data_IF_445983649420
#
_entry.id   IF_445983649420
#
_cell.length_a   1.000
_cell.length_b   1.000
_cell.length_c   1.000
_cell.angle_alpha   90.00
_cell.angle_beta   90.00
_cell.angle_gamma   90.00
#
_symmetry.space_group_name_H-M   'P 1'
#
loop_
_entity.id
_entity.type
_entity.pdbx_description
1 polymer ?
#
# COMPACT_ATOMS: atom_id res chain seq x y z
N UNK A 1 28.30 32.81 -3.93
CA UNK A 1 27.07 32.60 -4.44
C UNK A 1 27.03 31.11 -4.14
N UNK A 2 26.62 30.96 -2.90
CA UNK A 2 26.32 29.68 -1.96
C UNK A 2 25.26 28.88 -2.91
N UNK A 3 26.11 27.39 -3.38
CA UNK A 3 25.34 26.51 -3.80
C UNK A 3 23.98 25.80 -2.84
N UNK A 4 22.96 26.26 -3.32
CA UNK A 4 21.51 25.62 -2.67
C UNK A 4 22.07 23.87 -2.50
N UNK A 5 22.12 23.49 -1.88
CA UNK A 5 21.65 21.63 -1.39
C UNK A 5 20.60 20.79 -2.37
N UNK A 6 20.39 20.23 -2.99
CA UNK A 6 19.49 19.86 -3.78
C UNK A 6 18.34 19.45 -2.90
N UNK A 7 17.19 20.14 -3.14
CA UNK A 7 16.52 19.69 -1.63
C UNK A 7 15.92 18.55 -1.91
N UNK A 8 16.18 17.38 -1.74
CA UNK A 8 16.01 15.88 -1.72
C UNK A 8 13.88 16.38 -0.59
N UNK A 9 13.09 15.96 -1.45
CA UNK A 9 11.74 16.05 -0.96
C UNK A 9 12.19 15.33 0.75
N UNK A 10 11.90 16.26 1.36
CA UNK A 10 12.27 15.76 3.19
C UNK A 10 11.25 14.40 3.57
N UNK A 11 11.84 13.65 3.57
CA UNK A 11 10.84 12.13 4.34
C UNK A 11 10.12 12.79 5.04
N UNK A 12 8.87 13.49 5.00
CA UNK A 12 7.70 13.65 5.92
C UNK A 12 7.81 12.50 6.73
N UNK A 13 7.94 12.49 7.77
CA UNK A 13 8.15 11.56 8.95
C UNK A 13 6.30 11.73 9.61
N UNK A 14 5.23 11.08 9.30
CA UNK A 14 3.86 10.96 9.24
C UNK A 14 3.75 10.44 10.75
N UNK A 15 3.16 11.04 12.15
CA UNK A 15 3.35 10.22 13.23
C UNK A 15 2.18 8.58 12.76
N UNK A 16 1.08 8.71 11.64
CA UNK A 16 0.46 7.67 11.05
C UNK A 16 1.39 6.78 10.62
N UNK A 17 2.67 6.59 10.34
CA UNK A 17 3.58 5.96 9.66
C UNK A 17 5.10 5.47 10.62
N UNK A 18 4.50 5.80 11.71
CA UNK A 18 5.34 5.07 12.92
C UNK A 18 4.56 4.18 14.09
N UNK A 19 5.49 3.74 14.08
CA UNK A 19 5.67 1.71 15.74
C UNK A 19 5.11 2.93 16.77
N UNK A 20 4.19 3.81 17.35
CA UNK A 20 4.58 4.74 18.22
C UNK A 20 5.06 4.04 19.27
N UNK A 21 4.28 2.74 19.89
CA UNK A 21 4.97 2.42 21.37
C UNK A 21 6.93 1.94 20.87
N UNK A 22 7.05 1.18 19.80
CA UNK A 22 8.36 0.62 19.61
C UNK A 22 9.27 1.82 19.75
N UNK A 23 8.76 3.29 18.70
CA UNK A 23 9.50 4.27 19.10
C UNK A 23 10.07 4.90 19.88
N UNK A 24 8.42 5.35 21.01
CA UNK A 24 8.60 5.41 22.37
C UNK A 24 9.74 4.75 23.04
N UNK A 25 9.88 3.63 23.60
CA UNK A 25 10.54 2.76 24.25
C UNK A 25 12.22 2.61 23.47
N UNK A 26 12.48 2.97 22.59
CA UNK A 26 13.67 3.31 21.84
C UNK A 26 14.39 4.77 21.99
N UNK A 27 13.25 5.87 22.03
CA UNK A 27 13.41 7.24 22.45
C UNK A 27 14.35 7.15 23.42
N UNK A 28 13.51 6.42 24.83
CA UNK A 28 13.62 6.47 25.86
C UNK A 28 15.22 5.51 26.24
N UNK A 29 14.96 4.55 25.54
CA UNK A 29 16.72 4.57 25.77
C UNK A 29 17.75 5.16 25.37
N UNK A 30 17.85 5.65 23.69
CA UNK A 30 18.72 6.47 23.10
C UNK A 30 18.50 7.55 24.59
N UNK A 31 18.00 8.34 24.69
CA UNK A 31 18.09 9.24 26.31
C UNK A 31 18.45 9.17 27.38
N UNK A 32 18.43 7.67 27.93
CA UNK A 32 18.82 7.19 29.23
C UNK A 32 20.60 6.58 29.09
N UNK A 33 20.95 6.47 27.78
CA UNK A 33 22.27 5.83 26.83
C UNK A 33 23.11 7.42 26.88
N UNK A 34 22.37 7.95 26.32
CA UNK A 34 23.29 9.48 25.97
C UNK A 34 23.04 10.23 27.40
N UNK A 35 22.34 10.51 28.24
CA UNK A 35 22.39 10.90 30.19
C UNK A 35 23.33 10.48 30.31
N UNK A 36 24.00 9.19 30.31
CA UNK A 36 25.02 8.30 31.21
C UNK A 36 26.41 9.13 30.26
N UNK A 37 26.20 8.57 29.31
CA UNK A 37 27.70 8.97 28.63
C UNK A 37 27.85 10.43 28.31
N UNK A 38 26.92 11.31 28.49
CA UNK A 38 27.56 12.97 29.05
C UNK A 38 28.17 13.11 30.08
N UNK A 39 28.29 12.43 31.26
CA UNK A 39 28.99 12.89 33.01
C UNK A 39 30.22 12.14 32.03
N UNK A 40 30.66 11.46 30.62
CA UNK A 40 32.35 11.24 31.06
C UNK A 40 32.49 12.05 29.59
N UNK A 41 31.84 12.87 28.55
CA UNK A 41 32.28 13.25 27.41
C UNK A 41 33.34 14.08 27.56
N UNK A 42 34.47 14.31 27.21
CA UNK A 42 35.44 15.23 26.45
C UNK A 42 35.40 16.08 25.82
N UNK A 43 34.18 15.53 24.70
CA UNK A 43 33.57 16.52 23.38
C UNK A 43 32.45 16.43 22.93
N UNK A 44 31.48 17.34 24.07
CA UNK A 44 30.17 17.58 23.23
C UNK A 44 29.62 17.33 22.15
N UNK A 45 30.50 17.94 21.11
CA UNK A 45 30.24 17.98 19.25
C UNK A 45 30.24 16.86 18.90
N UNK A 46 30.95 15.96 19.38
CA UNK A 46 30.81 14.15 18.79
C UNK A 46 29.90 13.81 19.14
N UNK A 47 29.41 14.05 21.06
CA UNK A 47 28.16 13.50 21.59
C UNK A 47 26.54 13.94 21.12
N UNK A 48 27.03 15.35 20.55
CA UNK A 48 25.70 15.58 19.60
C UNK A 48 25.36 15.07 18.01
N UNK A 49 26.65 15.10 18.09
CA UNK A 49 26.62 14.15 16.37
C UNK A 49 26.33 12.81 16.42
N UNK A 50 26.58 12.29 17.68
CA UNK A 50 25.98 10.52 17.56
C UNK A 50 24.72 10.96 18.06
N UNK A 51 24.50 11.73 18.58
CA UNK A 51 23.07 11.57 19.14
C UNK A 51 22.03 11.84 18.01
N UNK A 52 22.42 13.06 17.11
CA UNK A 52 21.74 13.22 16.10
C UNK A 52 21.57 11.97 14.88
N UNK A 53 22.61 11.13 14.71
CA UNK A 53 22.68 10.26 14.08
C UNK A 53 22.18 9.15 14.29
N UNK A 54 21.85 8.48 15.90
CA UNK A 54 21.16 7.86 16.60
C UNK A 54 19.49 8.18 16.71
N UNK A 55 19.42 9.31 16.61
CA UNK A 55 17.90 9.44 16.53
C UNK A 55 17.25 9.09 15.17
N UNK A 56 18.03 9.38 13.96
CA UNK A 56 17.67 9.59 12.78
C UNK A 56 17.86 7.63 12.42
N UNK A 57 18.48 6.97 13.10
CA UNK A 57 18.20 5.82 13.00
C UNK A 57 17.24 4.81 13.55
N UNK A 58 17.17 5.29 14.85
CA UNK A 58 15.67 5.16 15.72
C UNK A 58 14.49 5.45 14.72
N UNK A 59 14.43 6.96 14.33
CA UNK A 59 13.18 7.15 13.18
C UNK A 59 13.43 6.19 12.51
N UNK A 60 14.16 5.46 11.51
CA UNK A 60 14.14 4.89 10.36
C UNK A 60 13.87 3.27 10.87
N UNK A 61 14.28 2.64 12.12
CA UNK A 61 14.01 1.33 12.32
C UNK A 61 12.31 1.55 13.00
N UNK A 62 11.94 1.94 13.09
CA UNK A 62 10.23 2.32 13.85
C UNK A 62 9.25 2.83 12.72
N UNK A 63 10.07 2.99 11.18
CA UNK A 63 8.95 3.19 10.09
C UNK A 63 7.96 2.11 10.49
N UNK A 64 6.58 1.92 10.22
CA UNK A 64 5.72 1.05 9.80
C UNK A 64 6.30 0.70 8.04
N UNK A 65 6.83 -0.80 8.33
CA UNK A 65 7.00 -0.96 6.21
C UNK A 65 5.31 -0.88 6.00
N UNK A 66 5.61 -0.61 4.29
CA UNK A 66 3.97 -0.35 3.73
C UNK A 66 3.93 -1.96 4.15
N UNK A 67 3.07 -2.79 4.41
CA UNK A 67 2.53 -4.07 4.45
C UNK A 67 1.52 -3.30 3.47
N UNK A 68 1.84 -3.89 2.15
CA UNK A 68 0.71 -4.31 1.26
C UNK A 68 -0.03 -5.15 1.71
N UNK A 69 -1.08 -4.42 2.19
CA UNK A 69 -2.06 -5.44 2.92
C UNK A 69 -2.44 -6.43 1.54
N UNK A 70 -2.29 -7.29 1.48
CA UNK A 70 -2.28 -8.21 0.48
C UNK A 70 -3.86 -8.54 0.35
N UNK A 71 -4.75 -7.85 -0.38
CA UNK A 71 -6.19 -7.79 -0.41
C UNK A 71 -6.37 -9.33 -0.59
N UNK A 72 -6.42 -10.41 0.70
CA UNK A 72 -7.59 -11.35 0.00
C UNK A 72 -8.46 -11.35 -0.68
N UNK A 73 -8.58 -10.93 -1.85
CA UNK A 73 -9.67 -11.27 -2.63
C UNK A 73 -10.04 -12.95 -2.85
N UNK A 74 -11.12 -13.10 -2.61
CA UNK A 74 -11.67 -14.32 -3.00
C UNK A 74 -11.04 -15.58 -3.35
N UNK A 75 -10.72 -16.70 -3.35
CA UNK A 75 -9.67 -17.30 -4.06
C UNK A 75 -10.07 -17.55 -5.39
N UNK A 76 -11.21 -17.18 -6.01
CA UNK A 76 -11.80 -17.33 -7.32
C UNK A 76 -11.41 -16.04 -8.01
N UNK A 77 -10.99 -14.94 -7.22
CA UNK A 77 -10.44 -13.54 -7.80
C UNK A 77 -9.13 -13.61 -9.02
N UNK A 78 -8.90 -13.31 -9.95
CA UNK A 78 -7.80 -12.91 -10.66
C UNK A 78 -7.27 -11.79 -10.55
N UNK A 79 -6.33 -11.72 -11.24
CA UNK A 79 -5.77 -10.17 -11.68
C UNK A 79 -6.44 -10.20 -12.74
N UNK A 80 -6.45 -10.73 -13.58
CA UNK A 80 -7.70 -10.98 -14.79
C UNK A 80 -8.73 -10.64 -14.83
N UNK A 81 -9.60 -10.83 -13.68
CA UNK A 81 -10.65 -10.64 -13.27
C UNK A 81 -10.64 -8.73 -12.87
N UNK A 82 -9.75 -8.33 -12.45
CA UNK A 82 -9.57 -7.36 -11.94
C UNK A 82 -9.07 -6.15 -12.84
N UNK A 83 -8.59 -6.32 -13.59
CA UNK A 83 -8.12 -5.80 -15.49
C UNK A 83 -9.67 -5.79 -15.77
N UNK A 84 -10.50 -6.84 -16.01
CA UNK A 84 -12.28 -6.71 -16.52
C UNK A 84 -12.72 -5.81 -15.25
N UNK A 85 -13.01 -6.08 -14.38
CA UNK A 85 -13.46 -4.94 -13.56
C UNK A 85 -12.95 -3.47 -13.47
N UNK A 86 -12.73 -3.21 -13.81
CA UNK A 86 -11.49 -1.99 -13.99
C UNK A 86 -11.85 -0.94 -15.25
N UNK A 87 -11.91 -1.95 -16.74
CA UNK A 87 -12.40 -1.68 -17.53
C UNK A 87 -13.81 -1.74 -18.02
N UNK A 88 -14.68 -2.76 -17.54
CA UNK A 88 -15.83 -2.40 -16.96
C UNK A 88 -16.59 -1.17 -17.06
N UNK A 89 -15.90 -0.96 -15.77
CA UNK A 89 -16.16 0.84 -14.76
C UNK A 89 -15.79 1.76 -15.56
N UNK A 90 -14.62 1.68 -16.10
CA UNK A 90 -14.18 2.37 -16.98
C UNK A 90 -15.71 2.78 -18.25
N UNK A 91 -15.95 2.04 -18.55
CA UNK A 91 -16.91 2.01 -20.03
C UNK A 91 -18.14 2.28 -19.18
N UNK A 92 -18.91 1.60 -18.37
CA UNK A 92 -19.57 2.56 -16.99
C UNK A 92 -19.73 4.00 -17.32
N UNK A 93 -18.35 4.34 -16.76
CA UNK A 93 -18.58 5.40 -16.62
C UNK A 93 -17.97 6.61 -17.65
N UNK A 94 -17.62 5.90 -18.90
CA UNK A 94 -17.76 6.49 -20.13
C UNK A 94 -19.29 7.07 -20.52
N UNK A 95 -20.04 5.86 -20.61
CA UNK A 95 -21.33 5.94 -20.80
C UNK A 95 -22.12 6.73 -20.27
N UNK A 96 -22.11 6.74 -18.83
CA UNK A 96 -23.29 7.70 -18.09
C UNK A 96 -22.76 9.01 -18.29
N UNK A 97 -21.52 9.28 -18.61
CA UNK A 97 -20.69 10.82 -18.65
C UNK A 97 -21.41 11.27 -20.60
N UNK A 98 -21.86 10.61 -21.34
CA UNK A 98 -21.84 10.95 -22.60
C UNK A 98 -22.88 11.63 -22.56
N UNK A 99 -23.19 13.10 -23.37
CA UNK A 99 -24.08 14.09 -23.21
C UNK A 99 -24.65 13.67 -24.49
N UNK A 100 -24.58 13.13 -25.63
CA UNK A 100 -24.93 12.92 -27.03
C UNK A 100 -25.90 11.61 -26.65
N UNK A 101 -26.85 11.90 -27.79
CA UNK A 101 -27.64 10.18 -27.33
C UNK A 101 -27.32 8.94 -28.11
N UNK A 102 -26.45 9.96 -29.37
CA UNK A 102 -26.16 8.45 -30.18
C UNK A 102 -25.12 8.13 -29.87
N UNK A 103 -23.94 8.37 -29.35
CA UNK A 103 -22.63 8.23 -29.01
C UNK A 103 -23.11 7.72 -27.44
N UNK A 104 -24.17 7.86 -26.31
CA UNK A 104 -24.48 7.52 -25.79
C UNK A 104 -25.15 5.77 -25.51
N UNK A 105 -25.79 5.61 -26.97
CA UNK A 105 -26.05 4.50 -26.87
C UNK A 105 -24.97 3.17 -28.02
N UNK A 106 -24.05 3.87 -28.31
CA UNK A 106 -23.39 3.22 -28.81
C UNK A 106 -22.45 2.67 -27.79
N UNK A 107 -21.78 3.47 -26.37
CA UNK A 107 -21.39 3.29 -25.25
C UNK A 107 -22.24 2.55 -24.57
N UNK A 108 -23.08 2.43 -24.67
CA UNK A 108 -24.37 1.37 -23.82
C UNK A 108 -24.09 0.27 -24.30
N UNK A 109 -24.51 -0.53 -25.79
CA UNK A 109 -24.28 -1.25 -26.07
C UNK A 109 -22.43 -2.09 -26.32
N UNK A 110 -21.51 -1.08 -26.07
CA UNK A 110 -20.52 -1.68 -25.96
C UNK A 110 -20.10 -1.96 -24.25
N UNK A 111 -20.65 -1.31 -23.53
CA UNK A 111 -20.67 -1.37 -21.80
C UNK A 111 -21.43 -2.69 -21.45
N UNK A 112 -23.01 -3.03 -21.73
CA UNK A 112 -23.41 -4.10 -21.89
C UNK A 112 -22.79 -5.24 -22.31
N UNK A 113 -22.34 -5.69 -23.40
CA UNK A 113 -21.47 -6.45 -23.48
C UNK A 113 -20.22 -7.16 -23.11
N UNK A 114 -19.27 -5.41 -22.99
CA UNK A 114 -18.42 -6.01 -21.91
C UNK A 114 -18.26 -6.79 -20.24
N UNK A 115 -20.08 -6.20 -20.01
CA UNK A 115 -20.41 -6.13 -18.24
C UNK A 115 -20.90 -7.63 -19.12
N UNK A 116 -21.43 -8.61 -20.13
CA UNK A 116 -21.95 -9.65 -20.02
C UNK A 116 -20.88 -10.77 -19.16
N UNK A 117 -19.32 -10.48 -20.42
CA UNK A 117 -18.33 -11.01 -20.12
C UNK A 117 -17.73 -11.49 -19.12
N UNK A 118 -17.76 -10.11 -18.45
CA UNK A 118 -17.21 -9.76 -16.89
C UNK A 118 -18.35 -10.66 -16.38
N UNK A 119 -19.53 -10.39 -16.04
CA UNK A 119 -20.47 -11.82 -15.14
C UNK A 119 -19.99 -12.88 -15.43
N UNK A 120 -20.08 -13.66 -16.43
CA UNK A 120 -19.52 -15.12 -17.24
C UNK A 120 -18.53 -15.39 -16.55
N UNK A 121 -17.07 -14.71 -16.52
CA UNK A 121 -15.60 -15.03 -16.00
C UNK A 121 -16.19 -15.18 -14.43
N UNK A 122 -16.84 -14.04 -13.81
CA UNK A 122 -17.22 -14.58 -12.35
C UNK A 122 -17.83 -15.90 -12.23
N UNK A 123 -18.65 -15.98 -12.97
CA UNK A 123 -19.65 -17.62 -12.90
C UNK A 123 -18.50 -18.16 -12.74
N UNK A 124 -17.89 -18.46 -13.77
CA UNK A 124 -17.23 -19.55 -14.61
C UNK A 124 -15.44 -19.89 -13.16
N UNK A 125 -15.02 -18.66 -12.82
CA UNK A 125 -13.74 -18.75 -11.40
C UNK A 125 -14.89 -19.16 -10.62
N UNK A 126 -16.03 -18.58 -10.15
CA UNK A 126 -16.66 -19.59 -8.77
C UNK A 126 -17.13 -21.03 -9.31
N UNK A 127 -17.38 -21.39 -9.85
CA UNK A 127 -17.97 -23.08 -10.34
C UNK A 127 -16.23 -23.37 -10.51
N UNK A 128 -15.26 -23.00 -11.32
CA UNK A 128 -13.92 -24.04 -11.75
C UNK A 128 -13.43 -24.09 -10.16
N UNK A 129 -13.46 -23.14 -9.18
CA UNK A 129 -12.56 -23.50 -7.59
C UNK A 129 -13.79 -23.58 -6.83
N UNK A 130 -15.02 -24.51 -6.98
CA UNK A 130 -15.86 -24.73 -6.81
C UNK A 130 -15.48 -26.69 -6.92
N UNK A 131 -15.73 -26.82 -8.22
CA UNK A 131 -15.60 -27.88 -8.47
C UNK A 131 -13.76 -28.61 -8.31
N UNK A 132 -12.74 -27.92 -8.01
CA UNK A 132 -11.39 -27.79 -7.41
C UNK A 132 -11.55 -28.34 -6.08
N UNK A 133 -12.19 -27.57 -5.35
CA UNK A 133 -12.49 -28.62 -3.74
C UNK A 133 -12.74 -29.30 -3.74
N UNK A 134 -14.05 -29.80 -4.12
CA UNK A 134 -14.21 -31.04 -4.37
C UNK A 134 -13.77 -32.16 -4.80
N UNK A 135 -12.88 -32.15 -5.46
CA UNK A 135 -11.61 -33.42 -6.22
C UNK A 135 -11.21 -33.37 -5.49
N UNK A 136 -10.60 -32.67 -4.34
CA UNK A 136 -9.68 -33.18 -3.29
C UNK A 136 -10.18 -34.05 -1.96
N UNK A 137 -11.34 -34.83 -2.01
CA UNK A 137 -11.93 -35.63 -1.46
C UNK A 137 -11.85 -36.80 -1.97
N UNK A 138 -10.49 -37.47 -2.15
CA UNK A 138 -10.87 -38.93 -2.82
C UNK A 138 -12.20 -40.00 -1.75
N UNK A 139 -12.87 -40.41 -1.89
CA UNK A 139 -14.15 -41.39 -1.50
C UNK A 139 -12.69 -42.24 -1.06
N UNK A 140 -13.78 -42.56 0.39
CA UNK A 140 -12.20 -43.45 0.89
C UNK A 140 -13.44 -44.92 0.98
#
# INVERSE_FOLDING_TARGET
MGKRSPFTPRKRWKVENLKILDFRRDLSLLVSTFRDLAAFAENIEDLIADFEKDLATICELNVKKKVYKLKFNAFWWSNKLDAMRSRVWALRRRFQRSPDPSERLRREVYYTAEYAKYKLMIKQGKQINFWSFGECYPEK
#
